data_IF_753079937978
#
_entry.id   IF_753079937978
#
_cell.length_a   1.000
_cell.length_b   1.000
_cell.length_c   1.000
_cell.angle_alpha   90.00
_cell.angle_beta   90.00
_cell.angle_gamma   90.00
#
_symmetry.space_group_name_H-M   'P 1'
#
loop_
_entity.id
_entity.type
_entity.pdbx_description
1 polymer ?
#
# COMPACT_ATOMS: atom_id res chain seq x y z
N UNK A 1 1.36 -17.07 -13.54
CA UNK A 1 2.01 -15.60 -13.45
C UNK A 1 1.36 -15.37 -12.01
N UNK A 2 2.38 -15.01 -11.05
CA UNK A 2 2.02 -14.82 -9.68
C UNK A 2 3.01 -14.40 -8.75
N UNK A 3 2.78 -14.09 -7.64
CA UNK A 3 3.49 -14.27 -6.49
C UNK A 3 2.86 -14.06 -5.10
N UNK A 4 2.95 -14.34 -4.49
CA UNK A 4 2.54 -14.17 -2.80
C UNK A 4 3.97 -14.17 -1.77
N UNK A 5 3.25 -13.79 -0.39
CA UNK A 5 3.75 -13.78 0.50
C UNK A 5 2.75 -14.70 2.28
N UNK A 6 3.60 -15.70 2.22
CA UNK A 6 3.11 -16.42 3.52
C UNK A 6 3.70 -15.96 4.88
N UNK A 7 2.58 -15.53 5.83
CA UNK A 7 2.88 -14.53 6.96
C UNK A 7 1.97 -15.63 8.11
N UNK A 8 2.99 -16.73 8.45
CA UNK A 8 2.58 -17.70 9.87
C UNK A 8 2.73 -16.60 11.02
N UNK A 9 2.16 -17.12 12.28
CA UNK A 9 2.14 -16.48 13.65
C UNK A 9 3.77 -16.18 13.86
N UNK A 10 4.21 -15.52 14.72
CA UNK A 10 5.36 -15.11 15.35
C UNK A 10 6.30 -16.49 15.70
N UNK A 11 7.53 -16.37 15.22
CA UNK A 11 8.09 -17.57 15.67
C UNK A 11 8.55 -18.48 14.86
N UNK A 12 7.42 -18.69 13.33
CA UNK A 12 7.33 -19.46 12.11
C UNK A 12 7.90 -18.50 10.88
N UNK A 13 8.74 -19.38 10.63
CA UNK A 13 9.24 -18.53 9.33
C UNK A 13 8.30 -18.47 8.05
N UNK A 14 8.55 -16.85 7.41
CA UNK A 14 7.63 -16.33 6.27
C UNK A 14 8.16 -16.98 5.30
N UNK A 15 7.58 -17.29 4.40
CA UNK A 15 7.87 -16.99 2.66
C UNK A 15 7.29 -16.21 2.00
N UNK A 16 8.28 -15.43 0.87
CA UNK A 16 7.59 -14.89 -0.37
C UNK A 16 8.17 -15.56 -1.59
N UNK A 17 7.03 -16.03 -2.53
CA UNK A 17 7.23 -16.27 -3.72
C UNK A 17 7.11 -15.98 -5.05
N UNK A 18 7.71 -15.18 -5.88
CA UNK A 18 8.03 -15.03 -6.90
C UNK A 18 7.87 -16.30 -7.96
N UNK A 19 7.24 -15.68 -9.35
CA UNK A 19 6.94 -16.88 -10.12
C UNK A 19 7.05 -16.02 -11.47
N UNK A 20 7.50 -17.02 -12.55
CA UNK A 20 8.06 -16.13 -13.80
C UNK A 20 6.88 -15.93 -14.75
N UNK A 21 6.48 -15.01 -15.00
CA UNK A 21 5.39 -14.26 -16.17
C UNK A 21 5.77 -14.50 -17.50
N UNK A 22 5.25 -15.65 -18.05
CA UNK A 22 5.96 -15.47 -19.53
C UNK A 22 7.43 -15.93 -19.71
N UNK A 23 8.01 -14.73 -20.13
CA UNK A 23 9.46 -14.66 -19.92
C UNK A 23 10.26 -14.03 -19.03
N UNK A 24 9.25 -12.87 -17.96
CA UNK A 24 9.93 -12.07 -16.89
C UNK A 24 9.67 -13.20 -15.63
N UNK A 25 10.41 -12.71 -15.08
CA UNK A 25 10.68 -13.31 -13.76
C UNK A 25 10.67 -12.39 -12.61
N UNK A 26 9.57 -12.25 -11.86
CA UNK A 26 8.63 -11.65 -10.86
C UNK A 26 10.00 -10.53 -9.80
N UNK A 27 11.15 -11.64 -9.60
CA UNK A 27 11.81 -11.23 -8.43
C UNK A 27 13.21 -9.99 -9.05
N UNK A 28 12.35 -9.51 -10.60
CA UNK A 28 13.12 -8.44 -11.22
C UNK A 28 12.50 -7.18 -10.92
N UNK A 29 10.78 -7.65 -11.13
CA UNK A 29 9.83 -5.86 -10.56
C UNK A 29 9.57 -5.76 -9.26
N UNK A 30 10.49 -4.81 -8.82
CA UNK A 30 10.21 -4.07 -7.57
C UNK A 30 9.22 -4.14 -7.03
N UNK A 31 8.39 -3.37 -7.54
CA UNK A 31 7.04 -3.10 -7.24
C UNK A 31 6.47 -4.11 -6.68
N UNK A 32 6.44 -5.36 -7.64
CA UNK A 32 5.86 -6.69 -7.25
C UNK A 32 6.51 -7.36 -5.63
N UNK A 33 7.68 -7.37 -5.91
CA UNK A 33 8.60 -7.26 -4.25
C UNK A 33 8.47 -7.20 -2.94
N UNK A 34 7.84 -5.00 -3.01
CA UNK A 34 7.52 -4.76 -2.24
C UNK A 34 6.36 -5.04 -1.64
N UNK A 35 5.45 -4.98 -2.72
CA UNK A 35 3.66 -5.82 -2.56
C UNK A 35 3.76 -6.86 -1.89
N UNK A 36 4.65 -7.90 -2.26
CA UNK A 36 4.39 -8.88 -1.66
C UNK A 36 5.36 -9.18 -0.09
N UNK A 37 5.95 -8.28 0.07
CA UNK A 37 6.54 -7.97 1.62
C UNK A 37 5.65 -7.05 2.36
N UNK A 38 4.94 -6.37 1.68
CA UNK A 38 4.02 -5.54 2.06
C UNK A 38 2.75 -6.48 2.96
N UNK A 39 2.21 -7.30 2.16
CA UNK A 39 1.32 -8.46 3.22
C UNK A 39 2.19 -8.59 4.83
N UNK A 40 3.35 -8.91 4.27
CA UNK A 40 4.16 -9.46 5.39
C UNK A 40 3.98 -8.72 6.79
N UNK A 41 3.97 -7.18 6.40
CA UNK A 41 4.00 -6.10 7.11
C UNK A 41 2.29 -5.95 7.96
N UNK A 42 2.23 -6.14 6.84
CA UNK A 42 0.37 -5.54 7.38
C UNK A 42 0.10 -6.52 7.91
N UNK A 43 -0.12 -8.02 7.52
CA UNK A 43 -0.32 -8.97 8.31
C UNK A 43 -0.03 -8.97 10.02
N UNK A 44 1.48 -9.02 10.08
CA UNK A 44 2.10 -8.91 11.55
C UNK A 44 2.22 -7.98 12.48
N UNK A 45 1.15 -6.77 11.85
CA UNK A 45 1.45 -4.82 12.54
C UNK A 45 0.13 -5.40 12.78
N UNK A 46 -1.03 -5.92 12.46
CA UNK A 46 -2.64 -5.77 12.79
C UNK A 46 -2.76 -7.02 13.59
N UNK A 47 -3.70 -6.73 14.30
CA UNK A 47 -3.98 -7.89 15.53
C UNK A 47 -2.71 -8.30 16.68
N UNK A 48 -1.53 -7.75 16.04
CA UNK A 48 -0.10 -7.71 16.69
C UNK A 48 0.46 -9.57 16.52
N UNK A 49 1.74 -9.80 16.71
CA UNK A 49 2.70 -11.02 16.00
C UNK A 49 1.95 -12.50 16.19
N UNK A 50 1.06 -13.02 16.98
CA UNK A 50 0.08 -14.34 17.08
C UNK A 50 -1.07 -14.21 16.27
N UNK A 51 -1.46 -12.85 15.54
CA UNK A 51 -2.75 -12.67 15.08
C UNK A 51 -2.29 -12.28 13.21
N UNK A 52 -1.64 -13.21 12.29
CA UNK A 52 -1.42 -12.84 11.27
C UNK A 52 -2.74 -13.13 10.03
N UNK A 53 -3.94 -13.37 10.58
CA UNK A 53 -5.28 -13.33 9.74
C UNK A 53 -6.42 -12.54 10.22
N UNK A 54 -5.61 -11.35 10.23
CA UNK A 54 -6.65 -10.47 10.81
C UNK A 54 -7.47 -9.47 9.49
N UNK A 55 -6.55 -9.36 8.42
CA UNK A 55 -7.05 -8.69 7.39
C UNK A 55 -8.27 -9.68 5.48
N UNK A 56 -8.94 -10.58 6.91
CA UNK A 56 -9.32 -11.69 5.65
C UNK A 56 -10.93 -11.18 5.57
N UNK A 57 -11.05 -10.15 6.21
CA UNK A 57 -12.45 -9.34 6.48
C UNK A 57 -13.20 -9.06 4.91
N UNK A 58 -14.71 -8.71 4.87
CA UNK A 58 -15.05 -8.27 3.65
C UNK A 58 -14.57 -6.80 3.23
N UNK A 59 -14.26 -5.99 4.23
CA UNK A 59 -13.38 -4.75 3.78
C UNK A 59 -11.91 -5.25 3.93
N UNK A 60 -11.20 -6.14 3.16
CA UNK A 60 -9.93 -6.58 3.37
C UNK A 60 -9.28 -5.85 2.82
N UNK A 61 -8.25 -4.86 3.53
CA UNK A 61 -7.50 -3.69 2.94
C UNK A 61 -6.13 -4.68 2.76
N UNK A 62 -5.65 -5.66 2.41
CA UNK A 62 -4.54 -6.08 2.33
C UNK A 62 -3.77 -5.53 1.37
N UNK A 63 -4.15 -6.07 0.45
CA UNK A 63 -3.83 -5.58 -1.11
C UNK A 63 -3.24 -4.19 -1.02
N UNK A 64 -4.26 -3.43 -0.67
CA UNK A 64 -4.29 -1.89 -0.61
C UNK A 64 -2.97 -1.69 0.25
N UNK A 65 -2.82 -2.14 1.39
CA UNK A 65 -1.72 -1.97 2.17
C UNK A 65 -0.55 -1.80 1.45
N UNK A 66 -0.19 -2.99 0.07
CA UNK A 66 0.79 -3.98 0.17
C UNK A 66 1.33 -2.87 -1.27
N UNK A 67 0.41 -2.23 -1.81
CA UNK A 67 -0.15 -1.59 -3.27
C UNK A 67 0.63 -0.07 -2.49
N UNK A 68 0.30 0.33 -1.44
CA UNK A 68 0.46 1.26 -0.95
C UNK A 68 2.31 1.50 -0.51
N UNK A 69 2.55 0.18 0.29
CA UNK A 69 3.77 0.22 0.32
C UNK A 69 4.86 0.29 -1.08
N UNK A 70 4.46 -0.42 -2.38
CA UNK A 70 4.94 -0.87 -3.64
C UNK A 70 5.27 0.75 -3.79
N UNK A 71 4.26 1.68 -4.35
CA UNK A 71 4.28 2.98 -4.41
C UNK A 71 4.99 4.27 -3.90
N UNK A 72 5.12 3.77 -2.00
CA UNK A 72 6.04 4.86 -1.73
C UNK A 72 6.94 4.32 -1.89
N UNK A 73 7.63 3.02 -1.75
CA UNK A 73 9.36 2.65 -1.77
C UNK A 73 9.90 2.45 -3.16
N UNK A 74 9.05 2.66 -4.14
CA UNK A 74 9.65 3.25 -5.42
C UNK A 74 9.48 4.32 -5.93
N UNK A 75 8.99 5.42 -4.99
CA UNK A 75 9.09 7.13 -5.25
C UNK A 75 10.28 7.47 -5.45
N UNK A 76 10.17 8.25 -6.59
CA UNK A 76 11.39 9.07 -7.05
C UNK A 76 11.53 10.68 -7.07
N UNK A 77 12.56 11.54 -6.96
CA UNK A 77 12.71 12.48 -6.70
C UNK A 77 11.91 13.00 -7.98
N UNK A 78 10.74 13.87 -8.37
CA UNK A 78 10.46 14.60 -9.63
C UNK A 78 8.92 13.56 -9.74
N UNK A 79 8.76 12.69 -9.32
CA UNK A 79 7.10 12.44 -9.32
C UNK A 79 6.19 13.21 -8.68
N UNK A 80 4.94 13.29 -9.30
CA UNK A 80 3.69 14.19 -9.14
C UNK A 80 2.57 13.16 -9.02
N UNK A 81 1.65 13.97 -7.90
CA UNK A 81 0.54 13.01 -7.58
C UNK A 81 -0.14 12.32 -9.10
N UNK A 82 -0.14 13.22 -9.87
CA UNK A 82 -1.37 13.09 -11.30
C UNK A 82 -0.60 12.14 -11.96
N UNK A 83 0.72 11.76 -11.70
CA UNK A 83 1.27 10.93 -12.82
C UNK A 83 0.67 9.18 -12.54
N UNK A 84 1.00 8.86 -13.75
CA UNK A 84 0.48 7.11 -13.65
C UNK A 84 1.65 6.61 -12.99
N UNK A 85 1.05 5.69 -11.80
CA UNK A 85 1.73 5.08 -11.32
C UNK A 85 0.98 3.63 -11.35
N UNK A 86 1.39 2.49 -12.05
CA UNK A 86 1.02 1.24 -12.33
C UNK A 86 1.70 0.03 -11.40
N UNK A 87 1.24 -0.51 -10.65
CA UNK A 87 2.11 -1.76 -9.88
C UNK A 87 2.12 -2.81 -10.79
N UNK A 88 3.44 -3.69 -10.56
CA UNK A 88 3.39 -5.09 -11.86
C UNK A 88 3.66 -4.66 -13.44
N UNK A 89 4.27 -3.27 -13.62
CA UNK A 89 4.11 -3.08 -15.08
C UNK A 89 5.21 -3.79 -15.81
N UNK A 90 6.25 -3.63 -15.01
CA UNK A 90 7.32 -4.57 -16.09
C UNK A 90 7.10 -5.79 -16.19
N UNK A 91 6.70 -6.72 -15.05
CA UNK A 91 6.44 -8.34 -14.40
C UNK A 91 5.32 -8.23 -15.91
N UNK A 92 4.25 -7.82 -16.72
CA UNK A 92 3.27 -7.78 -17.87
C UNK A 92 3.83 -7.75 -18.57
N UNK A 93 4.78 -6.76 -19.09
CA UNK A 93 5.54 -6.55 -20.39
C UNK A 93 5.25 -4.78 -20.70
N UNK A 94 4.51 -4.13 -19.40
CA UNK A 94 4.53 -2.90 -20.04
C UNK A 94 5.60 -1.89 -19.50
N UNK A 95 5.64 -0.52 -19.76
CA UNK A 95 6.30 0.55 -19.68
C UNK A 95 6.00 1.08 -17.97
N UNK A 96 6.92 1.87 -17.13
CA UNK A 96 6.80 2.54 -16.39
C UNK A 96 5.40 3.58 -16.37
N UNK A 97 5.01 3.60 -17.74
CA UNK A 97 2.98 4.44 -17.65
C UNK A 97 2.28 3.32 -17.90
N UNK A 98 2.64 2.21 -17.89
CA UNK A 98 1.44 1.35 -17.74
C UNK A 98 0.47 1.22 -16.62
N UNK A 99 -0.61 1.12 -16.79
CA UNK A 99 -2.00 0.48 -15.95
C UNK A 99 -1.27 -0.47 -14.50
N UNK A 100 -0.33 -1.36 -15.35
CA UNK A 100 -0.51 -2.31 -14.22
C UNK A 100 -1.26 -3.74 -14.03
N UNK A 101 -1.15 -4.34 -12.86
CA UNK A 101 -2.07 -4.99 -12.49
C UNK A 101 -3.31 -4.70 -11.95
N UNK A 102 -4.07 -3.56 -12.04
CA UNK A 102 -5.06 -2.96 -11.46
C UNK A 102 -6.08 -2.66 -12.04
N UNK A 103 -7.44 -2.16 -11.78
CA UNK A 103 -8.12 -1.90 -12.62
C UNK A 103 -7.87 -0.02 -12.99
N UNK A 104 -7.30 0.61 -12.24
CA UNK A 104 -6.58 1.97 -12.91
C UNK A 104 -5.02 2.24 -12.32
N UNK A 105 -4.52 2.89 -12.89
CA UNK A 105 -3.24 3.20 -11.94
C UNK A 105 -3.17 4.23 -10.86
N UNK A 106 -2.53 3.87 -10.11
CA UNK A 106 -2.46 5.19 -9.32
C UNK A 106 -1.97 6.58 -9.37
N UNK A 107 -2.78 7.47 -9.26
CA UNK A 107 -2.93 8.89 -9.95
C UNK A 107 -3.88 9.25 -9.04
N UNK A 108 -3.76 10.63 -8.60
CA UNK A 108 -3.99 11.68 -7.56
C UNK A 108 -4.97 12.82 -8.69
N UNK A 109 -5.23 12.63 -9.99
CA UNK A 109 -5.89 13.16 -11.57
C UNK A 109 -7.37 11.87 -11.31
N UNK A 110 -8.23 12.28 -11.14
CA UNK A 110 -9.49 11.67 -10.68
C UNK A 110 -9.77 11.30 -12.07
N UNK A 111 -9.34 12.16 -13.23
CA UNK A 111 -10.11 11.42 -14.56
C UNK A 111 -8.94 10.34 -15.11
N UNK A 112 -8.24 9.81 -14.18
CA UNK A 112 -7.21 8.44 -14.27
C UNK A 112 -7.46 7.69 -13.34
N UNK A 113 -7.49 8.00 -12.47
CA UNK A 113 -8.27 6.78 -11.12
C UNK A 113 -9.52 7.50 -10.70
N UNK A 114 -10.80 7.22 -11.20
CA UNK A 114 -11.88 7.82 -10.14
C UNK A 114 -11.91 6.90 -9.17
N UNK A 115 -12.04 6.11 -8.35
CA UNK A 115 -12.47 5.07 -6.90
C UNK A 115 -12.57 6.55 -6.31
N UNK A 116 -13.57 5.82 -5.25
CA UNK A 116 -13.91 6.43 -3.87
C UNK A 116 -14.65 5.18 -3.67
N UNK A 117 -14.28 6.01 -1.69
CA UNK A 117 -15.41 4.82 -1.32
C UNK A 117 -16.77 4.04 -1.56
N UNK A 118 -17.34 4.44 -2.36
CA UNK A 118 -18.56 4.09 -2.82
C UNK A 118 -18.24 2.79 -3.60
N UNK A 119 -17.31 2.89 -4.21
CA UNK A 119 -16.46 1.24 -5.20
C UNK A 119 -16.86 0.42 -4.30
N UNK A 120 -16.02 0.45 -3.15
CA UNK A 120 -16.49 -1.07 -2.33
C UNK A 120 -17.27 -2.16 -2.59
N UNK A 121 -18.51 -1.17 -2.69
CA UNK A 121 -19.72 -2.08 -3.21
C UNK A 121 -19.83 -3.12 -3.90
N UNK A 122 -19.13 -2.78 -4.89
CA UNK A 122 -18.78 -3.68 -6.06
C UNK A 122 -17.52 -4.34 -6.47
N UNK A 123 -16.63 -3.38 -6.01
CA UNK A 123 -15.29 -3.98 -6.08
C UNK A 123 -15.32 -5.37 -5.68
N UNK A 124 -14.20 -6.56 -6.32
CA UNK A 124 -13.82 -7.39 -5.97
C UNK A 124 -12.92 -7.39 -5.01
N UNK A 125 -13.51 -8.75 -3.80
CA UNK A 125 -12.18 -8.50 -3.06
C UNK A 125 -11.45 -9.90 -3.18
N UNK A 126 -10.25 -9.58 -2.70
CA UNK A 126 -9.40 -8.93 -2.15
C UNK A 126 -8.96 -7.60 -3.07
N UNK A 127 -8.58 -8.27 -4.39
CA UNK A 127 -7.28 -6.40 -4.91
C UNK A 127 -8.51 -5.81 -5.36
N UNK A 128 -9.44 -5.78 -5.98
CA UNK A 128 -10.35 -4.36 -6.23
C UNK A 128 -10.51 -3.56 -4.99
N UNK A 129 -11.27 -3.97 -3.64
CA UNK A 129 -11.22 -3.59 -2.49
C UNK A 129 -10.10 -2.93 -2.06
N UNK A 130 -8.65 -3.47 -1.78
CA UNK A 130 -7.52 -3.12 -1.66
C UNK A 130 -7.19 -1.87 -2.84
N UNK A 131 -7.71 -1.55 -3.99
CA UNK A 131 -7.29 -0.90 -4.58
C UNK A 131 -7.88 0.82 -4.69
N UNK A 132 -8.93 0.09 -4.27
CA UNK A 132 -9.46 1.88 -3.58
C UNK A 132 -9.07 2.11 -2.43
N UNK A 133 -8.83 1.45 -1.01
CA UNK A 133 -8.08 1.54 -0.30
C UNK A 133 -6.69 2.13 -0.87
N UNK A 134 -5.38 1.72 -0.93
CA UNK A 134 -4.70 2.49 -1.54
C UNK A 134 -4.51 3.34 -2.28
N UNK A 135 -5.68 4.36 -2.97
CA UNK A 135 -6.13 4.98 -3.79
C UNK A 135 -6.21 6.49 -2.81
N UNK A 136 -7.15 5.82 -1.93
CA UNK A 136 -7.35 7.03 -0.70
C UNK A 136 -5.81 7.08 0.04
N UNK A 137 -5.35 6.19 0.20
CA UNK A 137 -3.72 6.17 1.01
C UNK A 137 -2.75 6.96 -0.03
N UNK A 138 -2.84 7.58 -1.51
CA UNK A 138 -2.35 7.91 -2.11
C UNK A 138 -2.50 9.14 -2.22
N UNK A 139 -3.78 9.36 -2.05
CA UNK A 139 -3.94 10.65 -1.86
C UNK A 139 -3.35 11.71 -0.92
N UNK A 140 -3.55 10.90 0.35
CA UNK A 140 -3.24 11.24 1.42
C UNK A 140 -1.50 11.51 1.48
N UNK A 141 -0.96 10.80 0.54
CA UNK A 141 0.28 11.05 0.77
C UNK A 141 0.81 12.20 0.30
N UNK A 142 -0.14 13.03 -0.87
CA UNK A 142 0.34 13.58 -1.37
C UNK A 142 -0.29 14.56 -1.18
N UNK A 143 -1.43 15.03 -0.59
CA UNK A 143 -1.42 15.85 0.33
C UNK A 143 -0.63 16.33 1.60
N UNK A 144 -0.14 15.49 2.01
CA UNK A 144 0.84 15.36 3.25
C UNK A 144 2.04 16.32 2.83
N UNK A 145 2.18 15.61 1.26
CA UNK A 145 3.52 16.29 0.65
C UNK A 145 3.56 17.71 0.11
N UNK A 146 2.39 18.13 -0.12
CA UNK A 146 2.12 19.41 -0.90
C UNK A 146 2.26 20.47 0.74
N UNK A 147 2.32 20.06 1.97
CA UNK A 147 3.01 20.78 3.12
C UNK A 147 4.12 20.97 3.43
N UNK A 148 5.00 19.67 3.46
CA UNK A 148 5.90 19.13 3.60
C UNK A 148 6.57 18.19 2.71
N UNK A 149 7.25 18.86 2.02
CA UNK A 149 8.21 18.49 0.38
C UNK A 149 8.60 17.26 0.75
N UNK A 150 8.75 16.54 -0.49
CA UNK A 150 9.68 14.64 -0.90
C UNK A 150 11.09 15.00 0.31
N UNK A 151 11.35 14.06 1.12
CA UNK A 151 13.14 13.58 1.16
C UNK A 151 13.45 11.89 0.27
N UNK A 152 14.68 12.68 0.13
CA UNK A 152 15.06 10.89 -0.84
C UNK A 152 15.49 10.12 0.19
N UNK A 153 15.55 10.78 1.35
CA UNK A 153 16.21 9.86 2.70
C UNK A 153 15.42 9.05 3.41
N UNK A 154 14.30 7.89 2.81
CA UNK A 154 14.07 7.28 2.76
C UNK A 154 13.98 6.64 4.80
N UNK A 155 15.39 6.42 5.45
CA UNK A 155 15.69 6.20 6.46
C UNK A 155 15.39 7.00 7.74
N UNK A 156 16.51 8.29 7.35
CA UNK A 156 16.52 9.65 7.91
C UNK A 156 15.97 10.48 7.85
N UNK A 157 15.00 10.82 6.68
CA UNK A 157 14.08 11.99 6.09
C UNK A 157 13.24 12.40 7.32
N UNK A 158 12.83 13.12 7.12
CA UNK A 158 11.82 14.13 7.41
C UNK A 158 10.38 14.82 6.77
N UNK A 159 10.70 14.44 5.23
CA UNK A 159 9.93 14.56 4.17
C UNK A 159 8.58 14.12 4.34
N UNK A 160 7.15 14.41 3.73
CA UNK A 160 6.25 13.64 3.59
C UNK A 160 5.56 12.71 3.12
N UNK A 161 6.96 11.95 2.47
CA UNK A 161 6.82 10.86 1.85
C UNK A 161 7.18 9.96 3.85
N UNK A 162 7.96 10.70 4.52
CA UNK A 162 8.47 9.43 5.64
C UNK A 162 7.58 9.38 6.78
N UNK A 163 6.22 11.11 6.47
CA UNK A 163 5.39 11.26 7.71
C UNK A 163 4.16 9.97 6.74
N UNK A 164 3.83 10.02 6.33
CA UNK A 164 2.98 9.25 5.37
C UNK A 164 3.32 7.76 5.77
N UNK A 165 4.52 6.91 5.38
CA UNK A 165 5.25 5.96 5.47
C UNK A 165 4.94 5.66 7.23
N UNK A 166 5.19 6.71 7.95
CA UNK A 166 5.51 6.36 9.91
C UNK A 166 3.51 6.71 10.32
N UNK A 167 2.98 7.54 9.52
CA UNK A 167 1.43 7.25 9.71
C UNK A 167 0.32 5.69 9.55
N UNK A 168 1.31 5.57 8.59
CA UNK A 168 0.21 4.45 7.79
C UNK A 168 0.94 2.87 8.21
N UNK A 169 2.39 3.13 8.82
CA UNK A 169 2.95 1.49 9.36
C UNK A 169 2.49 1.74 11.17
N UNK A 170 2.19 2.95 11.92
CA UNK A 170 1.75 3.19 13.06
C UNK A 170 0.26 2.88 13.07
N UNK A 171 -0.43 2.73 12.07
CA UNK A 171 -1.87 2.72 11.78
C UNK A 171 -2.21 1.34 12.13
N UNK A 172 -1.57 0.70 11.07
CA UNK A 172 -1.45 -0.96 10.99
C UNK A 172 -1.44 -1.33 12.55
N UNK A 173 -0.61 -0.97 13.52
CA UNK A 173 -0.35 -1.34 14.94
C UNK A 173 -1.68 -1.11 15.62
N UNK A 174 -2.27 0.20 15.35
CA UNK A 174 -3.63 0.76 16.06
C UNK A 174 -4.47 0.17 15.65
N UNK A 175 -5.16 -0.27 14.79
CA UNK A 175 -6.17 -0.59 13.95
C UNK A 175 -6.32 -2.02 14.42
N UNK A 176 -7.74 -2.37 14.65
CA UNK A 176 -8.13 -3.73 15.57
C UNK A 176 -7.71 -4.99 14.35
N UNK A 177 -7.78 -6.27 14.88
CA UNK A 177 -8.27 -7.05 13.95
C UNK A 177 -10.00 -7.13 13.36
N UNK A 178 -9.76 -7.60 11.80
CA UNK A 178 -10.49 -7.37 10.86
C UNK A 178 -11.29 -6.01 10.81
N UNK A 179 -10.44 -5.10 10.59
CA UNK A 179 -10.60 -3.60 10.53
C UNK A 179 -11.35 -3.34 8.88
N UNK A 180 -12.52 -2.37 8.99
CA UNK A 180 -13.17 -1.67 7.92
C UNK A 180 -12.46 -0.33 7.57
N UNK A 181 -12.45 0.28 6.65
CA UNK A 181 -11.84 1.18 5.94
C UNK A 181 -11.64 2.44 7.28
N UNK A 182 -13.50 2.72 7.61
CA UNK A 182 -13.05 3.62 8.70
C UNK A 182 -12.46 3.53 9.91
N UNK A 183 -12.26 1.83 10.17
CA UNK A 183 -10.93 1.63 11.35
C UNK A 183 -9.85 2.05 11.39
N UNK A 184 -9.41 1.48 9.73
CA UNK A 184 -7.74 1.83 8.92
C UNK A 184 -7.86 3.50 8.78
N UNK A 185 -8.83 4.42 8.81
CA UNK A 185 -8.41 5.39 8.96
C UNK A 185 -8.42 6.48 10.10
N UNK A 186 -9.23 5.66 11.37
CA UNK A 186 -9.46 6.10 12.85
C UNK A 186 -8.09 6.02 13.16
N UNK A 187 -7.34 4.79 13.20
CA UNK A 187 -6.08 4.12 13.59
C UNK A 187 -5.21 5.10 12.81
N UNK A 188 -5.06 5.60 11.27
CA UNK A 188 -4.11 6.75 10.79
C UNK A 188 -4.15 7.54 11.78
N UNK A 189 -5.10 8.85 11.93
CA UNK A 189 -5.77 9.42 12.68
C UNK A 189 -4.94 9.49 13.91
N UNK A 190 -5.31 8.50 14.85
CA UNK A 190 -4.52 7.71 16.00
C UNK A 190 -3.09 7.68 15.93
N UNK A 191 -2.52 7.22 14.80
CA UNK A 191 -0.93 7.22 14.32
C UNK A 191 -0.42 8.94 14.52
N UNK A 192 -1.33 9.55 14.14
CA UNK A 192 -0.91 11.14 13.87
C UNK A 192 -0.39 11.93 15.08
N UNK A 193 -2.15 11.64 15.80
CA UNK A 193 -1.90 12.15 17.24
C UNK A 193 -0.76 11.81 18.03
N UNK A 194 -0.41 10.50 17.99
CA UNK A 194 0.68 9.61 18.98
C UNK A 194 1.82 10.04 17.91
N UNK A 195 2.20 10.09 17.73
CA UNK A 195 3.28 10.66 16.32
C UNK A 195 3.76 12.04 16.49
N UNK A 196 2.69 12.81 16.01
CA UNK A 196 3.10 13.92 15.52
C UNK A 196 1.73 15.67 16.49
N UNK A 197 1.14 14.51 17.51
CA UNK A 197 0.50 15.56 18.18
C UNK A 197 -0.80 16.05 17.39
N UNK A 198 -1.09 15.15 16.57
CA UNK A 198 -2.23 15.79 15.44
C UNK A 198 -1.86 16.89 14.05
N UNK A 199 -0.45 17.11 13.56
CA UNK A 199 -0.64 17.74 12.86
C UNK A 199 -0.70 17.64 11.45
N UNK A 200 -1.08 16.84 10.92
CA UNK A 200 -1.41 16.30 9.30
C UNK A 200 -3.00 15.63 9.07
#
# INVERSE_FOLDING_TARGET
>A
CNANFSTPTDGNRPRMQMYVCNTRDGDLDNAVIVHEYGHGISNRLTGGPAASSCLQNQEQMGEGWSDYYSLMLTMEPGDAGPDYRGVGTWLIGEGPGGPGIRVYPYSTDFAINPHTYDDIKTAVAPHGVGEVWATMLWEMTWEIMATVPYSPDFYNGNGGNNISLALVTEGLKLQPCSPGFVDGRDAILAADQALFGGAY
#
